data_IF_822847826218
#
_entry.id   IF_822847826218
#
_cell.length_a   1.000
_cell.length_b   1.000
_cell.length_c   1.000
_cell.angle_alpha   90.00
_cell.angle_beta   90.00
_cell.angle_gamma   90.00
#
_symmetry.space_group_name_H-M   'P 1'
#
loop_
_entity.id
_entity.type
_entity.pdbx_description
1 polymer ?
#
# COMPACT_ATOMS: atom_id res chain seq x y z
N UNK A 1 -18.13 19.91 25.26
CA UNK A 1 -16.88 20.01 24.41
C UNK A 1 -16.93 20.68 22.79
N UNK A 2 -16.56 20.87 22.93
CA UNK A 2 -16.32 21.83 20.83
C UNK A 2 -15.13 21.16 20.41
N UNK A 3 -15.99 20.42 19.44
CA UNK A 3 -14.86 19.77 18.71
C UNK A 3 -14.11 20.76 18.25
N UNK A 4 -12.48 20.34 18.16
CA UNK A 4 -11.42 21.38 17.58
C UNK A 4 -12.20 22.06 15.80
N UNK A 5 -12.11 23.03 15.59
CA UNK A 5 -12.38 23.18 13.70
C UNK A 5 -11.49 22.28 13.34
N UNK A 6 -11.44 22.45 12.27
CA UNK A 6 -10.84 21.54 10.97
C UNK A 6 -8.75 22.12 11.09
N UNK A 7 -9.38 23.69 11.21
CA UNK A 7 -7.78 24.29 11.14
C UNK A 7 -6.93 24.14 12.33
N UNK A 8 -7.35 24.03 13.32
CA UNK A 8 -6.89 23.57 14.68
C UNK A 8 -6.47 22.39 14.59
N UNK A 9 -6.72 21.56 14.13
CA UNK A 9 -6.63 20.12 14.04
C UNK A 9 -5.55 19.68 12.99
N UNK A 10 -5.57 20.74 11.89
CA UNK A 10 -4.24 21.14 10.69
C UNK A 10 -3.19 21.56 11.45
N UNK A 11 -3.32 22.49 12.18
CA UNK A 11 -1.84 23.14 13.49
C UNK A 11 -1.55 22.12 14.03
N UNK A 12 -2.07 21.45 14.82
CA UNK A 12 -1.90 20.25 15.56
C UNK A 12 -1.09 19.71 14.90
N UNK A 13 -1.85 18.93 14.22
CA UNK A 13 -0.79 17.70 13.12
C UNK A 13 0.75 18.34 12.66
N UNK A 14 0.27 19.75 12.05
CA UNK A 14 1.62 20.13 11.99
C UNK A 14 3.13 20.30 12.81
N UNK A 15 2.06 21.21 13.74
CA UNK A 15 3.59 21.50 14.90
C UNK A 15 3.41 19.67 15.91
N UNK A 16 2.72 19.24 15.51
CA UNK A 16 3.30 17.53 16.39
C UNK A 16 4.77 16.95 15.29
N UNK A 17 4.49 16.92 13.63
CA UNK A 17 4.95 16.44 12.78
C UNK A 17 6.72 17.53 13.14
N UNK A 18 6.77 18.72 12.97
CA UNK A 18 7.47 19.45 12.84
C UNK A 18 8.57 19.52 14.42
N UNK A 19 7.53 19.23 15.84
CA UNK A 19 8.52 18.82 17.06
C UNK A 19 9.35 17.17 16.63
N UNK A 20 8.68 16.39 15.43
CA UNK A 20 9.65 15.10 15.31
C UNK A 20 10.56 15.28 14.63
N UNK A 21 10.35 16.19 13.26
CA UNK A 21 12.04 16.72 12.25
C UNK A 21 12.92 17.64 13.41
N UNK A 22 12.27 18.46 13.84
CA UNK A 22 13.39 19.23 14.95
C UNK A 22 14.14 18.11 15.89
N UNK A 23 13.87 17.18 16.42
CA UNK A 23 14.31 16.21 16.95
C UNK A 23 15.86 15.83 16.17
N UNK A 24 15.96 15.75 15.20
CA UNK A 24 17.14 15.48 13.70
C UNK A 24 17.68 14.30 14.46
N UNK A 25 16.86 13.24 15.22
CA UNK A 25 17.26 11.89 15.47
C UNK A 25 16.81 10.66 13.76
N UNK A 26 15.72 11.43 13.11
CA UNK A 26 14.76 10.54 12.20
C UNK A 26 15.42 11.47 10.56
N UNK A 27 15.92 10.09 9.68
CA UNK A 27 15.69 10.68 7.98
C UNK A 27 15.16 9.41 7.26
N UNK A 28 15.36 9.62 5.91
CA UNK A 28 15.19 8.90 5.28
C UNK A 28 16.06 7.87 4.98
N UNK A 29 15.78 6.09 4.72
CA UNK A 29 16.83 5.59 4.36
C UNK A 29 17.04 5.82 2.91
N UNK A 30 18.16 5.23 2.64
CA UNK A 30 18.64 5.20 1.01
C UNK A 30 18.23 4.52 0.13
N UNK A 31 17.98 3.26 0.54
CA UNK A 31 17.39 2.43 -0.12
C UNK A 31 15.99 2.16 0.54
N UNK A 32 14.72 2.43 -0.55
CA UNK A 32 13.31 2.58 -0.23
C UNK A 32 12.85 0.76 0.42
N UNK A 33 13.93 0.01 -0.10
CA UNK A 33 12.87 -1.34 0.53
C UNK A 33 13.66 -1.50 1.58
N UNK A 34 14.56 -0.97 2.93
CA UNK A 34 15.21 -0.58 3.78
C UNK A 34 14.28 -0.06 5.03
N UNK A 35 13.48 0.77 4.31
CA UNK A 35 12.54 1.56 5.14
C UNK A 35 11.77 0.72 6.10
N UNK A 36 11.07 -0.82 6.13
CA UNK A 36 10.24 -1.47 6.85
C UNK A 36 11.23 -2.43 7.43
N UNK A 37 12.31 -2.39 7.33
CA UNK A 37 13.19 -3.48 7.70
C UNK A 37 13.20 -3.70 9.26
N UNK A 38 13.22 -2.14 9.69
CA UNK A 38 13.14 -2.06 11.31
C UNK A 38 14.68 -1.58 11.99
N UNK A 39 15.12 -0.94 12.90
CA UNK A 39 16.58 -1.01 13.28
C UNK A 39 17.02 -0.03 12.22
N UNK A 40 16.78 0.98 12.17
CA UNK A 40 17.17 2.19 10.77
C UNK A 40 17.34 3.45 11.24
N UNK A 41 16.98 4.47 10.70
CA UNK A 41 17.07 6.12 11.27
C UNK A 41 15.76 6.49 10.66
N UNK A 42 14.73 5.59 9.89
CA UNK A 42 13.33 6.05 9.07
C UNK A 42 12.54 5.65 10.09
N UNK A 43 12.97 4.35 10.81
CA UNK A 43 11.63 3.79 11.83
C UNK A 43 11.85 4.06 13.26
N UNK A 44 10.79 5.06 13.89
CA UNK A 44 10.37 5.74 14.50
C UNK A 44 9.73 4.86 16.03
N UNK A 45 8.50 4.27 15.66
CA UNK A 45 8.39 2.86 16.26
C UNK A 45 7.63 1.57 16.00
N UNK A 46 8.77 0.92 16.31
CA UNK A 46 8.17 -0.57 15.77
C UNK A 46 8.50 -1.64 16.62
N UNK A 47 7.94 -2.86 16.32
CA UNK A 47 7.88 -4.17 16.89
C UNK A 47 9.14 -4.99 17.08
N UNK A 48 10.06 -5.22 17.84
CA UNK A 48 11.29 -6.24 17.66
C UNK A 48 10.46 -7.34 17.67
N UNK A 49 11.01 -8.47 17.48
CA UNK A 49 10.56 -10.16 17.22
C UNK A 49 11.85 -10.65 17.52
N UNK A 50 12.08 -12.00 18.06
CA UNK A 50 13.14 -12.54 18.03
C UNK A 50 12.99 -14.26 17.41
N UNK A 51 14.20 -14.22 16.77
CA UNK A 51 14.08 -15.79 15.92
C UNK A 51 13.98 -16.64 17.20
N UNK A 52 14.97 -16.80 18.25
CA UNK A 52 15.10 -17.85 19.09
C UNK A 52 14.39 -17.88 20.06
N UNK A 53 13.89 -16.68 20.89
CA UNK A 53 13.33 -16.58 22.60
C UNK A 53 12.02 -15.95 22.22
N UNK A 54 12.05 -15.05 21.39
CA UNK A 54 11.11 -14.09 21.17
C UNK A 54 9.59 -14.69 20.36
N UNK A 55 8.59 -13.47 20.31
CA UNK A 55 7.94 -13.33 19.57
C UNK A 55 8.17 -13.45 18.24
N UNK A 56 7.27 -13.82 17.66
CA UNK A 56 7.62 -14.11 15.68
C UNK A 56 6.43 -13.64 15.35
N UNK A 57 5.98 -13.58 13.96
CA UNK A 57 4.50 -13.33 13.24
C UNK A 57 4.49 -14.22 12.14
N UNK A 58 3.41 -14.48 11.51
CA UNK A 58 2.87 -15.29 10.39
C UNK A 58 2.70 -14.16 8.96
N UNK A 59 3.10 -13.14 8.67
CA UNK A 59 2.76 -12.20 7.78
C UNK A 59 3.09 -12.66 6.58
N UNK A 60 4.49 -13.06 6.51
CA UNK A 60 5.15 -14.18 5.66
C UNK A 60 4.30 -15.62 4.96
N UNK A 61 3.87 -15.88 5.75
CA UNK A 61 3.34 -17.28 5.54
C UNK A 61 1.63 -16.76 5.15
N UNK A 62 1.55 -16.03 4.93
CA UNK A 62 0.00 -15.64 4.69
C UNK A 62 0.09 -14.90 3.23
N UNK A 63 1.67 -14.19 2.71
CA UNK A 63 1.34 -13.70 1.57
C UNK A 63 2.54 -13.67 0.80
N UNK A 64 3.46 -14.60 1.42
CA UNK A 64 4.54 -15.23 0.14
C UNK A 64 3.62 -15.94 -1.11
N UNK A 65 4.16 -16.16 -2.44
CA UNK A 65 3.82 -16.98 -3.09
C UNK A 65 4.47 -18.75 -2.81
N UNK A 66 3.63 -19.68 -4.05
CA UNK A 66 3.44 -20.87 -3.46
C UNK A 66 4.72 -21.30 -3.33
N UNK A 67 5.78 -21.17 -4.32
CA UNK A 67 6.84 -20.95 -4.56
C UNK A 67 7.66 -21.04 -3.35
N UNK A 68 7.44 -20.02 -2.27
CA UNK A 68 8.14 -20.15 -1.11
C UNK A 68 8.06 -21.69 -0.37
N UNK A 69 6.91 -22.46 -0.52
CA UNK A 69 6.54 -23.96 -0.29
C UNK A 69 5.77 -23.81 1.05
N UNK A 70 4.74 -22.59 1.06
CA UNK A 70 3.60 -22.46 1.71
C UNK A 70 2.23 -22.34 0.96
N UNK A 71 1.32 -23.45 1.20
CA UNK A 71 0.31 -23.55 -0.01
C UNK A 71 -0.81 -22.59 0.28
N UNK A 72 -0.91 -21.99 1.74
CA UNK A 72 -1.32 -20.94 2.36
C UNK A 72 -1.34 -19.29 1.95
N UNK A 73 -0.12 -18.84 1.23
CA UNK A 73 0.17 -17.34 0.95
C UNK A 73 -0.85 -17.31 -0.09
N UNK A 74 -0.69 -15.60 -0.51
CA UNK A 74 -1.21 -14.73 -1.62
C UNK A 74 -2.38 -14.66 -1.05
N UNK A 75 -2.79 -14.55 0.48
CA UNK A 75 -4.15 -13.79 0.61
C UNK A 75 -4.13 -11.90 0.61
N UNK A 76 -3.20 -11.79 -0.07
CA UNK A 76 -3.54 -10.40 -0.42
C UNK A 76 -2.40 -10.47 -1.71
N UNK A 77 -3.14 -9.92 -2.93
CA UNK A 77 -2.36 -9.36 -3.72
C UNK A 77 -2.34 -7.53 -4.89
N UNK A 78 -1.41 -7.58 -5.16
CA UNK A 78 -1.36 -6.37 -6.00
C UNK A 78 -2.54 -5.96 -7.11
N UNK A 79 -3.34 -5.29 -6.72
CA UNK A 79 -4.52 -4.99 -8.80
C UNK A 79 -3.37 -4.64 -9.43
N UNK A 80 -4.18 -4.74 -10.33
CA UNK A 80 -3.55 -3.54 -11.57
C UNK A 80 -3.59 -1.79 -11.10
N UNK A 81 -4.86 -1.50 -11.14
CA UNK A 81 -4.77 -0.31 -10.29
C UNK A 81 -3.72 0.07 -9.52
N UNK A 82 -3.60 -0.77 -8.95
CA UNK A 82 -2.16 -0.40 -8.00
C UNK A 82 -0.83 -0.10 -8.98
N UNK A 83 -0.51 -1.11 -9.59
CA UNK A 83 0.54 -0.97 -10.72
C UNK A 83 0.43 0.36 -11.49
N UNK A 84 -0.49 0.71 -11.50
CA UNK A 84 -1.07 1.52 -12.51
C UNK A 84 -0.42 2.69 -11.57
N UNK A 85 -0.66 2.75 -10.76
CA UNK A 85 -0.20 4.55 -9.41
C UNK A 85 0.82 4.45 -10.10
N UNK A 86 2.02 3.79 -9.95
CA UNK A 86 3.30 4.05 -10.16
C UNK A 86 3.77 4.78 -11.48
N UNK A 87 4.64 5.75 -11.23
CA UNK A 87 5.18 6.68 -12.30
C UNK A 87 6.39 5.81 -13.04
N UNK A 88 6.74 6.47 -14.30
CA UNK A 88 8.08 6.18 -15.18
C UNK A 88 9.04 6.37 -13.60
N UNK A 89 10.41 6.32 -14.13
CA UNK A 89 11.84 6.98 -13.74
C UNK A 89 11.86 8.36 -13.85
N UNK A 90 11.02 8.95 -14.84
CA UNK A 90 11.21 10.30 -14.91
C UNK A 90 9.96 11.27 -14.07
N UNK A 91 8.88 10.70 -13.42
CA UNK A 91 7.97 11.34 -12.70
C UNK A 91 7.24 11.32 -13.68
N UNK A 92 6.74 10.38 -14.61
CA UNK A 92 5.84 10.92 -15.44
C UNK A 92 4.74 9.34 -15.03
N UNK A 93 2.96 10.13 -15.22
CA UNK A 93 2.27 9.00 -15.80
C UNK A 93 2.08 7.96 -16.97
N UNK A 94 2.35 6.24 -16.57
CA UNK A 94 2.61 5.65 -17.45
C UNK A 94 1.36 5.60 -18.39
N UNK A 95 1.30 5.75 -19.63
CA UNK A 95 -0.35 5.28 -19.98
C UNK A 95 -0.37 3.77 -20.38
N UNK A 96 -1.23 3.46 -20.04
CA UNK A 96 -1.64 1.56 -20.07
C UNK A 96 -3.00 1.36 -20.67
N UNK A 97 -3.32 1.95 -21.80
CA UNK A 97 -4.73 1.58 -22.23
C UNK A 97 -4.48 0.83 -23.01
N UNK A 98 -2.88 0.51 -23.77
CA UNK A 98 -2.66 -0.79 -24.23
C UNK A 98 -3.04 -2.06 -23.47
N UNK A 99 -2.75 -2.32 -22.19
CA UNK A 99 -3.36 -2.94 -21.09
C UNK A 99 -4.67 -3.37 -20.56
N UNK A 100 -5.47 -2.76 -20.94
CA UNK A 100 -7.03 -2.68 -20.67
C UNK A 100 -7.73 -3.80 -21.72
N UNK A 101 -7.67 -4.08 -22.37
CA UNK A 101 -7.82 -5.55 -23.44
C UNK A 101 -6.84 -6.45 -23.05
N UNK A 102 -6.95 -7.17 -24.57
CA UNK A 102 -5.59 -8.14 -24.77
C UNK A 102 -4.36 -8.09 -25.56
N UNK A 103 -3.08 -8.12 -25.20
CA UNK A 103 -2.44 -8.24 -26.21
C UNK A 103 -1.40 -8.70 -25.74
N UNK A 104 -0.34 -8.91 -26.71
CA UNK A 104 0.88 -10.14 -26.66
C UNK A 104 2.34 -9.13 -26.16
N UNK A 105 2.06 -7.55 -26.29
CA UNK A 105 3.11 -6.73 -25.67
C UNK A 105 3.33 -6.87 -24.25
N UNK A 106 4.78 -6.86 -23.80
CA UNK A 106 4.62 -6.98 -22.21
C UNK A 106 4.68 -5.69 -21.96
N UNK A 107 4.35 -5.39 -20.31
CA UNK A 107 3.84 -4.09 -19.74
C UNK A 107 5.40 -3.50 -19.40
N UNK A 108 5.44 -2.32 -19.28
CA UNK A 108 6.34 -1.60 -19.37
C UNK A 108 7.07 -1.05 -17.46
N UNK A 109 6.89 -2.83 -17.16
CA UNK A 109 7.58 -2.71 -15.45
C UNK A 109 8.80 -2.37 -15.53
N UNK A 110 10.09 -1.89 -16.41
CA UNK A 110 11.19 -1.78 -16.26
C UNK A 110 11.17 -0.39 -16.07
N UNK A 111 10.60 0.44 -16.71
CA UNK A 111 10.28 1.44 -16.93
C UNK A 111 9.70 2.33 -15.47
N UNK A 112 9.10 1.65 -14.54
CA UNK A 112 8.51 2.04 -13.56
C UNK A 112 9.48 2.07 -12.62
N UNK A 113 8.86 3.10 -11.60
CA UNK A 113 10.26 3.77 -10.52
C UNK A 113 10.52 3.06 -9.40
N UNK A 114 11.86 3.07 -8.69
CA UNK A 114 12.23 1.85 -8.04
C UNK A 114 11.29 1.44 -6.94
N UNK A 115 10.31 1.77 -6.65
CA UNK A 115 9.70 1.85 -5.42
C UNK A 115 8.64 0.38 -5.87
N UNK A 116 8.17 0.50 -7.04
CA UNK A 116 6.76 -0.61 -7.69
C UNK A 116 8.17 -2.08 -7.57
N UNK A 117 9.49 -2.42 -8.54
CA UNK A 117 9.98 -3.25 -8.05
C UNK A 117 10.40 -3.99 -6.34
N UNK A 118 10.24 -2.94 -5.22
CA UNK A 118 10.76 -3.16 -3.99
C UNK A 118 9.01 -3.40 -3.61
N UNK A 119 7.88 -3.13 -3.86
CA UNK A 119 6.64 -3.44 -2.81
C UNK A 119 5.88 -4.41 -4.01
N UNK A 120 6.03 -4.98 -5.50
CA UNK A 120 5.40 -5.92 -6.32
C UNK A 120 6.31 -6.40 -6.71
N UNK A 121 5.83 -8.22 -6.54
CA UNK A 121 6.43 -9.22 -7.37
C UNK A 121 5.35 -8.98 -8.46
N UNK A 122 6.59 -9.38 -10.06
CA UNK A 122 5.95 -9.32 -10.98
C UNK A 122 6.10 -10.46 -12.40
N UNK A 123 5.68 -10.53 -13.22
CA UNK A 123 6.13 -11.73 -14.19
C UNK A 123 7.64 -11.12 -14.59
N UNK A 124 8.45 -12.05 -14.76
CA UNK A 124 10.25 -11.88 -15.03
C UNK A 124 11.36 -11.10 -14.00
N UNK A 125 10.60 -10.79 -12.43
CA UNK A 125 11.12 -10.01 -11.97
C UNK A 125 11.89 -11.59 -11.02
N UNK A 126 13.24 -11.30 -10.12
CA UNK A 126 13.81 -12.16 -9.35
C UNK A 126 13.32 -11.83 -7.93
N UNK A 127 12.61 -13.07 -7.37
CA UNK A 127 12.53 -13.34 -5.95
C UNK A 127 13.29 -14.41 -5.05
N UNK A 128 13.63 -14.20 -3.96
CA UNK A 128 14.85 -15.41 -3.58
C UNK A 128 15.32 -16.21 -4.37
N UNK A 129 16.17 -15.50 -5.36
CA UNK A 129 16.95 -16.08 -6.89
C UNK A 129 15.87 -16.62 -7.54
N UNK A 130 14.78 -16.45 -7.39
CA UNK A 130 14.02 -17.70 -8.82
C UNK A 130 13.32 -15.92 -9.54
N UNK A 131 13.46 -16.74 -11.16
CA UNK A 131 12.48 -15.54 -11.67
C UNK A 131 10.94 -15.93 -11.91
N UNK A 132 10.54 -14.95 -11.25
CA UNK A 132 8.68 -15.52 -10.94
C UNK A 132 8.28 -15.53 -12.58
N UNK A 133 7.36 -16.44 -12.57
CA UNK A 133 6.21 -16.63 -13.76
C UNK A 133 5.04 -16.23 -13.14
N UNK A 134 4.06 -15.51 -12.98
CA UNK A 134 2.57 -15.18 -12.53
C UNK A 134 1.73 -15.97 -13.48
N UNK A 135 2.59 -16.62 -14.61
CA UNK A 135 1.05 -16.78 -15.76
C UNK A 135 0.06 -18.09 -15.47
N UNK A 136 -1.02 -18.63 -16.47
CA UNK A 136 -1.36 -19.84 -15.83
C UNK A 136 -0.93 -20.99 -15.88
N UNK A 137 -0.17 -21.65 -15.07
CA UNK A 137 0.80 -23.09 -15.18
C UNK A 137 2.17 -22.23 -14.88
N UNK A 138 2.58 -21.09 -14.48
CA UNK A 138 3.45 -20.80 -13.91
C UNK A 138 4.19 -21.74 -13.14
N UNK A 139 5.75 -21.49 -13.14
CA UNK A 139 6.34 -22.58 -12.08
C UNK A 139 6.67 -21.80 -10.78
N UNK A 140 6.95 -21.11 -11.18
CA UNK A 140 7.03 -19.92 -9.95
C UNK A 140 5.73 -18.82 -9.79
N UNK A 141 5.07 -18.70 -8.94
CA UNK A 141 3.93 -17.54 -8.82
C UNK A 141 2.92 -17.78 -9.88
N UNK A 142 2.06 -19.37 -9.82
CA UNK A 142 1.30 -19.36 -10.88
C UNK A 142 -0.07 -18.35 -10.83
N UNK A 143 -0.62 -17.95 -11.92
CA UNK A 143 -1.60 -17.50 -11.76
C UNK A 143 -3.32 -18.14 -11.71
N UNK A 144 -4.48 -18.37 -10.92
CA UNK A 144 -5.26 -18.98 -10.15
C UNK A 144 -6.65 -17.87 -10.29
N UNK A 145 -7.53 -18.26 -11.16
CA UNK A 145 -9.02 -17.39 -11.13
C UNK A 145 -9.54 -16.86 -9.94
N UNK A 146 -10.23 -15.99 -9.15
CA UNK A 146 -10.60 -16.08 -7.90
C UNK A 146 -11.55 -17.19 -7.76
N UNK A 147 -12.74 -17.42 -8.41
CA UNK A 147 -13.70 -18.24 -8.35
C UNK A 147 -12.88 -19.56 -8.73
N UNK A 148 -12.11 -19.77 -8.86
CA UNK A 148 -11.87 -21.43 -9.23
C UNK A 148 -12.00 -22.02 -7.88
N UNK A 149 -11.27 -21.94 -6.83
CA UNK A 149 -10.82 -22.19 -5.82
C UNK A 149 -11.30 -21.87 -4.24
N UNK A 150 -11.30 -22.37 -3.29
CA UNK A 150 -11.86 -21.90 -1.59
C UNK A 150 -11.08 -21.40 -1.59
N UNK A 151 -9.22 -21.12 -1.92
CA UNK A 151 -8.04 -20.61 -1.30
C UNK A 151 -7.23 -20.78 -2.31
N UNK A 152 -6.29 -19.49 -2.16
CA UNK A 152 -5.39 -19.16 -3.18
C UNK A 152 -4.37 -19.84 -3.40
N UNK A 153 -3.71 -20.96 -2.89
CA UNK A 153 -3.13 -22.06 -2.59
C UNK A 153 -1.50 -21.21 -2.71
N UNK A 154 -1.13 -20.23 -2.63
CA UNK A 154 -0.04 -19.44 -2.57
C UNK A 154 -0.38 -18.61 -3.96
N UNK A 155 -1.05 -19.20 -4.52
CA UNK A 155 -1.43 -18.37 -6.46
C UNK A 155 -2.37 -17.08 -6.24
N UNK A 156 -1.44 -16.31 -7.59
CA UNK A 156 -2.35 -14.99 -7.38
C UNK A 156 -3.07 -14.76 -8.26
N UNK A 157 -4.44 -13.96 -8.35
CA UNK A 157 -5.33 -14.14 -8.69
C UNK A 157 -5.53 -12.36 -9.28
N UNK A 158 -4.53 -11.76 -9.29
CA UNK A 158 -4.41 -10.72 -9.96
C UNK A 158 -3.11 -10.47 -10.97
N UNK A 159 -2.54 -11.40 -10.84
CA UNK A 159 -0.84 -11.38 -11.97
C UNK A 159 0.06 -11.26 -11.12
N UNK A 160 -0.07 -10.42 -9.81
CA UNK A 160 1.14 -10.13 -9.25
C UNK A 160 0.99 -10.41 -7.65
N UNK A 161 2.01 -10.55 -6.80
CA UNK A 161 2.01 -11.04 -5.37
C UNK A 161 2.19 -9.78 -5.31
N UNK A 162 2.72 -9.79 -3.34
CA UNK A 162 3.03 -8.69 -2.13
C UNK A 162 4.60 -9.00 -1.97
N UNK A 163 5.48 -7.66 -2.17
CA UNK A 163 6.99 -8.14 -1.97
C UNK A 163 7.30 -7.13 -0.49
N UNK A 164 6.78 -6.11 -0.95
CA UNK A 164 6.89 -5.02 0.55
C UNK A 164 6.49 -6.20 1.76
N UNK A 165 7.41 -5.77 3.07
CA UNK A 165 6.78 -6.48 4.20
C UNK A 165 7.50 -7.68 4.34
N UNK A 166 7.59 -8.07 3.35
CA UNK A 166 8.20 -9.41 3.52
C UNK A 166 9.62 -10.08 3.55
N UNK A 167 9.99 -10.80 4.17
CA UNK A 167 11.24 -10.73 4.66
C UNK A 167 11.86 -12.00 3.42
N UNK A 168 12.83 -11.41 2.59
CA UNK A 168 13.24 -11.84 1.63
C UNK A 168 14.72 -13.06 2.43
N UNK A 169 14.69 -13.14 2.85
CA UNK A 169 16.42 -13.55 3.59
C UNK A 169 15.33 -15.34 4.35
N UNK A 170 14.26 -15.23 4.56
CA UNK A 170 13.43 -16.05 4.90
C UNK A 170 13.30 -17.36 4.06
N UNK A 171 13.93 -18.38 3.75
CA UNK A 171 13.67 -19.47 3.32
C UNK A 171 12.77 -20.66 3.59
N UNK A 172 13.14 -21.25 4.98
CA UNK A 172 11.37 -21.82 5.18
C UNK A 172 10.75 -21.40 6.11
N UNK A 173 9.72 -20.65 4.63
CA UNK A 173 8.61 -19.83 5.58
C UNK A 173 7.42 -21.10 6.05
N UNK A 174 7.95 -22.30 5.68
CA UNK A 174 6.78 -23.33 6.45
C UNK A 174 6.98 -23.93 7.56
N UNK A 175 8.21 -24.01 8.07
CA UNK A 175 8.87 -24.67 9.35
C UNK A 175 9.41 -22.91 10.31
N UNK A 176 9.30 -21.82 9.81
CA UNK A 176 9.99 -20.72 10.90
C UNK A 176 9.09 -19.38 10.53
N UNK A 177 9.12 -19.04 11.31
CA UNK A 177 7.89 -17.69 11.39
C UNK A 177 9.11 -16.91 11.19
N UNK A 178 8.55 -15.60 10.71
CA UNK A 178 9.24 -13.73 10.50
C UNK A 178 9.59 -13.33 11.65
N UNK A 179 11.04 -12.97 11.96
CA UNK A 179 11.11 -12.22 13.25
C UNK A 179 11.82 -10.97 12.75
N UNK A 180 11.43 -10.47 11.40
CA UNK A 180 11.94 -9.32 10.52
C UNK A 180 10.98 -8.52 11.52
N UNK A 181 11.34 -7.12 12.24
CA UNK A 181 10.82 -6.21 12.87
C UNK A 181 9.47 -5.62 12.12
N UNK A 182 8.80 -5.46 12.84
CA UNK A 182 7.39 -4.62 12.37
C UNK A 182 7.01 -3.09 12.21
N UNK A 183 7.51 -1.90 11.62
CA UNK A 183 7.65 -0.49 11.80
C UNK A 183 6.04 -0.26 11.84
N UNK A 184 5.70 0.45 12.55
CA UNK A 184 4.37 0.79 12.47
C UNK A 184 4.50 2.24 12.11
N UNK A 185 5.05 2.99 12.79
CA UNK A 185 5.69 5.19 12.36
C UNK A 185 7.07 4.84 11.76
N UNK A 186 6.96 5.28 10.51
CA UNK A 186 8.39 5.87 10.04
C UNK A 186 8.49 7.45 9.50
N UNK A 187 9.40 7.82 9.43
CA UNK A 187 9.91 8.90 9.53
C UNK A 187 9.37 10.04 7.65
N UNK A 188 9.05 8.95 6.97
CA UNK A 188 8.38 9.27 5.16
C UNK A 188 7.00 9.80 5.62
N UNK A 189 6.03 8.96 7.11
CA UNK A 189 4.51 9.14 7.15
C UNK A 189 5.02 10.26 7.94
N UNK A 190 5.18 11.06 8.61
CA UNK A 190 5.55 12.08 9.07
C UNK A 190 5.76 13.35 8.56
N UNK A 191 6.73 13.18 7.51
CA UNK A 191 6.72 14.42 6.38
C UNK A 191 5.81 14.27 5.64
N UNK A 192 5.08 12.96 5.34
CA UNK A 192 3.71 13.28 4.65
C UNK A 192 2.39 14.10 5.17
N UNK A 193 2.29 13.61 6.59
CA UNK A 193 1.49 14.61 7.41
C UNK A 193 1.94 15.76 7.10
N UNK A 194 2.81 16.38 8.05
CA UNK A 194 3.52 17.52 7.87
C UNK A 194 2.93 18.34 6.65
N UNK A 195 3.34 17.68 5.06
CA UNK A 195 3.13 17.95 3.90
C UNK A 195 1.38 18.50 3.91
N UNK A 196 0.84 17.89 4.14
CA UNK A 196 -1.15 17.69 4.28
C UNK A 196 -0.89 18.84 5.10
N UNK A 197 -0.74 18.86 5.89
CA UNK A 197 -0.71 19.98 7.14
C UNK A 197 -0.45 21.15 6.51
N UNK A 198 0.65 21.03 6.14
CA UNK A 198 1.25 22.35 5.45
C UNK A 198 0.22 23.23 4.16
N UNK A 199 -0.23 22.38 3.61
CA UNK A 199 -1.17 22.64 2.32
C UNK A 199 -2.12 22.85 3.07
N UNK A 200 -2.76 22.33 3.76
CA UNK A 200 -4.36 23.06 4.81
C UNK A 200 -3.98 24.22 5.34
N UNK A 201 -3.04 24.61 6.00
CA UNK A 201 -2.60 25.63 6.43
C UNK A 201 -2.00 27.19 5.28
N UNK A 202 -2.10 26.42 4.15
CA UNK A 202 -1.24 26.95 2.94
C UNK A 202 -0.21 28.46 3.13
N UNK A 203 0.52 26.91 3.84
CA UNK A 203 1.92 26.92 3.36
C UNK A 203 2.79 26.10 2.63
N UNK A 204 2.20 26.18 0.98
CA UNK A 204 2.09 25.40 -0.09
C UNK A 204 3.64 25.33 -0.15
N UNK A 205 4.20 25.89 0.10
CA UNK A 205 5.96 25.73 -0.71
C UNK A 205 6.47 25.19 0.21
N UNK A 206 6.38 24.97 1.63
CA UNK A 206 6.64 24.36 2.50
C UNK A 206 6.20 22.74 2.30
N UNK A 207 4.81 22.97 2.14
CA UNK A 207 3.90 21.43 1.55
C UNK A 207 4.41 21.01 0.31
N UNK A 208 5.19 21.32 -0.38
CA UNK A 208 5.74 20.82 -1.68
C UNK A 208 7.40 20.12 -1.66
N UNK A 209 7.87 21.02 -1.07
CA UNK A 209 9.55 20.72 -0.34
C UNK A 209 9.37 19.12 0.71
N UNK A 210 8.25 19.19 1.13
CA UNK A 210 8.13 18.08 1.81
C UNK A 210 8.06 16.74 1.07
N UNK A 211 6.77 16.93 0.17
CA UNK A 211 6.51 15.70 -0.40
C UNK A 211 7.69 15.65 -1.70
N UNK A 212 8.24 16.53 -1.97
CA UNK A 212 9.35 16.49 -2.72
C UNK A 212 10.62 15.92 -2.12
N UNK A 213 10.95 16.15 -1.01
CA UNK A 213 11.87 15.19 -0.26
C UNK A 213 11.63 13.48 0.06
N UNK A 214 10.67 12.88 0.37
CA UNK A 214 10.25 12.34 0.27
C UNK A 214 10.28 11.25 -2.18
N UNK A 215 9.98 11.87 -2.42
CA UNK A 215 10.05 11.35 -4.07
C UNK A 215 11.49 11.85 -4.04
N UNK A 216 12.24 12.64 -4.15
CA UNK A 216 13.63 12.28 -4.12
C UNK A 216 14.86 12.07 -2.90
N UNK A 217 14.51 10.77 -2.39
CA UNK A 217 15.17 10.00 -1.43
C UNK A 217 16.08 8.82 -2.65
N UNK A 218 17.08 8.95 -1.88
CA UNK A 218 18.61 9.00 -2.80
C UNK A 218 18.16 7.34 -3.68
N UNK A 219 17.38 6.56 -3.19
CA UNK A 219 17.37 5.23 -3.81
C UNK A 219 15.75 5.36 -4.91
N UNK A 220 15.01 6.63 -4.58
CA UNK A 220 14.18 6.48 -5.83
C UNK A 220 14.67 7.72 -6.95
N UNK A 221 14.99 8.61 -6.55
CA UNK A 221 15.99 9.72 -7.37
C UNK A 221 14.27 10.10 -7.94
N UNK A 222 12.91 10.22 -7.44
CA UNK A 222 12.44 10.68 -8.63
C UNK A 222 12.27 12.58 -8.73
N UNK A 223 11.81 12.96 -9.91
CA UNK A 223 12.34 14.23 -9.76
C UNK A 223 10.99 15.40 -9.10
N UNK A 224 10.97 16.12 -8.55
CA UNK A 224 10.20 16.83 -7.51
C UNK A 224 8.60 17.30 -8.59
N UNK A 225 7.76 17.29 -7.75
CA UNK A 225 6.56 18.12 -8.57
C UNK A 225 6.55 19.07 -8.42
N UNK A 226 5.87 20.45 -9.21
CA UNK A 226 5.69 21.55 -8.98
C UNK A 226 4.34 21.73 -9.14
N UNK A 227 2.98 21.08 -9.30
CA UNK A 227 1.78 21.46 -9.08
C UNK A 227 1.62 22.36 -8.06
N UNK A 228 0.45 22.77 -8.05
CA UNK A 228 -0.19 23.54 -7.01
C UNK A 228 -1.89 23.38 -7.07
N UNK A 229 -2.39 24.00 -5.91
CA UNK A 229 -4.24 23.37 -5.50
C UNK A 229 -4.22 22.38 -5.32
N UNK A 230 -5.72 21.90 -6.37
CA UNK A 230 -5.64 20.67 -6.61
C UNK A 230 -4.74 20.04 -7.23
N UNK A 231 -4.50 20.19 -7.91
CA UNK A 231 -3.22 19.10 -8.88
C UNK A 231 -2.14 18.99 -8.03
N UNK A 232 -1.97 19.60 -7.13
CA UNK A 232 -0.32 18.91 -5.96
C UNK A 232 -1.40 18.36 -5.50
N UNK A 233 -2.77 18.61 -4.65
CA UNK A 233 -3.35 17.45 -3.63
C UNK A 233 -3.44 16.12 -4.30
N UNK A 234 -4.28 16.01 -5.59
CA UNK A 234 -3.78 14.76 -6.64
C UNK A 234 -2.56 13.83 -6.42
N UNK A 235 -1.69 14.52 -6.88
CA UNK A 235 -0.05 14.71 -6.88
C UNK A 235 0.30 13.66 -5.42
N UNK A 236 -0.19 14.36 -4.22
CA UNK A 236 0.20 14.24 -3.26
C UNK A 236 -0.30 13.01 -2.03
N UNK A 237 -1.35 12.78 -2.85
CA UNK A 237 -2.46 11.60 -2.68
C UNK A 237 -1.75 10.25 -3.37
N UNK A 238 -1.27 10.68 -4.59
CA UNK A 238 -0.51 9.47 -5.13
C UNK A 238 0.66 8.92 -4.66
N UNK A 239 1.42 10.18 -4.50
CA UNK A 239 2.67 9.85 -3.77
C UNK A 239 2.36 9.06 -2.19
N UNK A 240 1.62 9.75 -1.12
CA UNK A 240 1.63 8.82 -0.46
C UNK A 240 0.88 7.64 -0.21
N UNK A 241 -0.20 7.46 -1.33
CA UNK A 241 -0.58 5.99 -1.58
C UNK A 241 0.31 5.15 -1.80
N UNK A 242 1.49 5.21 -2.69
CA UNK A 242 3.00 4.64 -3.06
C UNK A 242 3.64 4.68 -1.83
N UNK A 243 4.12 5.50 -1.52
CA UNK A 243 4.86 5.82 -0.54
C UNK A 243 4.57 4.58 0.45
N UNK A 244 3.57 4.76 1.29
CA UNK A 244 2.88 4.13 2.15
C UNK A 244 2.05 2.54 1.91
N UNK A 245 2.43 2.29 0.34
CA UNK A 245 1.64 0.85 -0.15
C UNK A 245 1.92 -0.05 1.26
N UNK A 246 0.46 -0.73 1.21
CA UNK A 246 0.42 -1.66 2.42
C UNK A 246 0.45 -1.25 3.55
N UNK A 247 1.09 -0.44 4.41
CA UNK A 247 0.93 0.00 5.84
C UNK A 247 0.27 0.19 6.78
N UNK A 248 -1.48 0.28 5.52
CA UNK A 248 -2.38 0.28 6.43
C UNK A 248 -3.14 1.75 6.18
N UNK A 249 -2.39 2.37 5.78
CA UNK A 249 -2.88 3.95 5.68
C UNK A 249 -4.03 4.46 4.41
N UNK A 250 -4.22 3.96 3.53
CA UNK A 250 -4.84 4.47 2.52
C UNK A 250 -6.60 4.07 2.68
N UNK A 251 -6.96 2.81 3.58
CA UNK A 251 -7.95 2.88 3.76
C UNK A 251 -8.33 3.95 4.79
N UNK A 252 -7.97 4.78 5.65
CA UNK A 252 -7.93 5.24 6.71
C UNK A 252 -7.77 7.07 5.88
N UNK A 253 -7.04 7.31 5.07
CA UNK A 253 -7.00 8.27 4.13
C UNK A 253 -8.30 8.40 3.29
N UNK A 254 -8.47 7.74 2.86
CA UNK A 254 -9.59 7.72 1.51
C UNK A 254 -10.94 7.96 2.69
N UNK A 255 -11.41 7.42 3.92
CA UNK A 255 -11.96 8.14 4.53
C UNK A 255 -12.26 9.36 5.40
N UNK A 256 -10.89 9.84 5.56
CA UNK A 256 -10.77 10.98 6.25
C UNK A 256 -10.47 12.05 5.36
N UNK A 257 -10.62 12.04 4.15
CA UNK A 257 -10.44 12.95 3.02
C UNK A 257 -12.13 12.90 1.74
N UNK A 258 -12.76 11.83 2.92
CA UNK A 258 -14.22 11.58 2.14
C UNK A 258 -14.28 11.79 0.48
N UNK A 259 -13.50 10.60 0.82
CA UNK A 259 -12.95 10.13 -1.17
C UNK A 259 -13.38 8.56 -1.07
N UNK A 260 -13.84 7.65 -0.61
CA UNK A 260 -14.46 6.17 -0.21
C UNK A 260 -15.28 6.03 -0.83
N UNK A 261 -16.36 7.02 -0.57
CA UNK A 261 -17.96 6.94 -1.33
C UNK A 261 -17.81 7.81 -2.61
N UNK A 262 -16.70 7.55 -3.60
CA UNK A 262 -16.62 8.30 -4.49
C UNK A 262 -15.62 7.47 -5.55
N UNK A 263 -14.46 7.03 -4.77
CA UNK A 263 -13.42 6.38 -5.71
C UNK A 263 -13.27 4.96 -5.24
N UNK A 264 -14.56 4.63 -4.39
CA UNK A 264 -14.54 3.14 -3.50
C UNK A 264 -15.73 2.46 -3.93
N UNK A 265 -16.62 2.99 -4.27
CA UNK A 265 -18.06 2.76 -4.54
C UNK A 265 -18.63 2.42 -5.95
N UNK A 266 -19.35 1.27 -5.88
CA UNK A 266 -18.89 0.64 -7.25
C UNK A 266 -18.01 0.19 -7.91
N UNK A 267 -16.79 0.06 -6.92
CA UNK A 267 -15.40 -0.18 -7.84
C UNK A 267 -15.27 -1.35 -8.27
N UNK A 268 -14.87 -2.13 -9.08
CA UNK A 268 -14.46 -3.73 -9.61
C UNK A 268 -12.78 -3.17 -9.28
N UNK A 269 -11.93 -4.04 -8.89
CA UNK A 269 -10.42 -4.36 -9.24
C UNK A 269 -10.01 -5.60 -10.44
N UNK A 270 -8.95 -5.05 -10.96
CA UNK A 270 -8.63 -5.71 -11.83
C UNK A 270 -7.06 -6.42 -11.73
N UNK A 271 -7.00 -7.32 -12.72
CA UNK A 271 -5.75 -7.73 -12.56
C UNK A 271 -4.92 -7.69 -14.06
N UNK A 272 -4.10 -8.60 -14.44
CA UNK A 272 -3.62 -8.73 -15.85
C UNK A 272 -3.02 -10.53 -15.57
N UNK A 273 -4.24 -11.29 -16.25
CA UNK A 273 -4.30 -12.48 -16.62
C UNK A 273 -3.08 -12.81 -18.03
N UNK A 274 -2.28 -13.86 -17.30
CA UNK A 274 -1.05 -14.04 -18.35
C UNK A 274 -1.29 -15.40 -18.72
N UNK A 275 -1.82 -15.69 -20.29
CA UNK A 275 -2.12 -16.96 -20.66
C UNK A 275 -0.87 -17.03 -21.94
N UNK A 276 0.21 -18.41 -22.02
CA UNK A 276 0.94 -18.24 -23.04
C UNK A 276 1.38 -17.07 -24.09
N UNK A 277 1.78 -16.25 -23.20
CA UNK A 277 2.81 -15.07 -23.35
C UNK A 277 1.73 -13.75 -23.53
N UNK A 278 0.35 -14.14 -23.51
CA UNK A 278 -1.06 -12.88 -23.71
C UNK A 278 -1.48 -12.47 -22.63
N UNK A 279 -1.36 -11.45 -22.72
CA UNK A 279 -1.68 -10.16 -21.03
C UNK A 279 -3.48 -9.90 -21.40
N UNK A 280 -4.33 -10.29 -20.51
CA UNK A 280 -5.87 -9.78 -20.46
C UNK A 280 -5.62 -9.53 -19.43
N UNK A 281 -6.82 -8.28 -19.62
CA UNK A 281 -6.80 -7.50 -18.14
C UNK A 281 -8.40 -8.04 -17.93
N UNK A 282 -8.85 -8.13 -16.72
CA UNK A 282 -9.32 -9.07 -15.95
C UNK A 282 -9.94 -8.74 -14.66
N UNK A 283 -11.65 -8.64 -14.60
CA UNK A 283 -11.94 -8.76 -13.00
C UNK A 283 -11.19 -10.08 -12.19
N UNK A 284 -10.77 -9.09 -11.06
CA UNK A 284 -9.96 -10.05 -10.55
C UNK A 284 -10.63 -10.45 -8.34
N UNK A 285 -12.09 -9.47 -8.80
CA UNK A 285 -12.74 -10.13 -7.21
C UNK A 285 -14.16 -10.42 -7.81
N UNK A 286 -15.11 -10.80 -7.10
CA UNK A 286 -16.17 -11.60 -7.58
C UNK A 286 -17.60 -10.36 -7.48
N UNK A 287 -17.24 -9.24 -7.53
CA UNK A 287 -18.72 -8.71 -7.21
C UNK A 287 -18.03 -7.12 -7.20
N UNK A 288 -19.11 -5.73 -7.29
CA UNK A 288 -18.33 -4.52 -7.00
C UNK A 288 -18.40 -4.18 -5.49
N UNK A 289 -17.36 -4.11 -5.17
CA UNK A 289 -17.27 -3.02 -3.79
C UNK A 289 -18.14 -2.18 -3.54
N UNK A 290 -18.89 -1.86 -2.61
CA UNK A 290 -19.54 -0.97 -1.84
C UNK A 290 -19.17 -0.12 -1.14
N UNK A 291 -19.06 1.58 -1.17
CA UNK A 291 -18.68 2.19 0.19
C UNK A 291 -19.52 3.58 0.04
N UNK A 292 -21.08 2.81 0.68
CA UNK A 292 -21.73 4.32 0.87
C UNK A 292 -21.70 5.21 1.58
N UNK A 293 -22.10 6.15 2.03
CA UNK A 293 -21.77 7.26 2.72
C UNK A 293 -21.93 7.08 4.29
N UNK A 294 -22.72 6.02 4.27
CA UNK A 294 -23.27 5.77 6.17
C UNK A 294 -21.87 5.25 6.40
N UNK A 295 -21.17 4.25 5.75
CA UNK A 295 -19.70 3.87 6.21
C UNK A 295 -19.06 4.67 7.26
N UNK A 296 -19.00 5.90 6.48
CA UNK A 296 -18.29 6.81 7.27
C UNK A 296 -18.28 6.90 8.15
N UNK A 297 -19.62 6.04 9.35
CA UNK A 297 -19.46 6.28 10.60
C UNK A 297 -19.93 4.65 10.75
N UNK A 298 -19.49 4.00 11.84
CA UNK A 298 -19.83 2.23 11.88
C UNK A 298 -21.10 2.35 12.94
N UNK A 299 -21.47 0.99 12.62
CA UNK A 299 -23.16 1.18 13.56
C UNK A 299 -22.71 0.56 14.70
N UNK A 300 -23.18 1.15 15.52
CA UNK A 300 -22.83 0.69 17.45
C UNK A 300 -23.76 -0.91 16.97
N UNK A 301 -22.67 -1.95 17.52
CA UNK A 301 -23.01 -3.39 17.62
C UNK A 301 -24.38 -3.49 18.17
N UNK A 302 -24.96 -4.69 17.02
CA UNK A 302 -26.62 -4.88 17.67
C UNK A 302 -26.63 -5.38 19.54
N UNK A 303 -25.49 -6.37 19.31
CA UNK A 303 -25.38 -6.78 21.12
C UNK A 303 -24.70 -5.54 22.01
N UNK A 304 -24.48 -4.73 21.75
CA UNK A 304 -24.54 -3.70 22.92
C UNK A 304 -25.59 -2.71 22.97
N UNK A 305 -26.26 -2.34 21.53
CA UNK A 305 -27.91 -2.19 21.80
C UNK A 305 -29.02 -2.66 22.59
N UNK A 306 -28.57 -3.99 22.60
CA UNK A 306 -29.28 -4.84 23.14
C UNK A 306 -29.44 -5.00 24.54
N UNK A 307 -27.78 -5.04 25.32
CA UNK A 307 -27.15 -5.16 26.05
C UNK A 307 -27.49 -3.49 27.46
N UNK A 308 -27.54 -2.47 26.40
CA UNK A 308 -27.64 -1.32 27.22
C UNK A 308 -29.21 -0.70 26.04
N UNK A 309 -29.67 -0.34 26.90
CA UNK A 309 -31.07 0.30 26.37
C UNK A 309 -31.31 2.16 26.55
N UNK A 310 -30.06 2.49 27.10
CA UNK A 310 -29.38 3.81 26.82
C UNK A 310 -28.99 4.26 25.16
N UNK A 311 -27.95 3.21 24.79
CA UNK A 311 -27.57 3.26 23.40
C UNK A 311 -28.55 3.51 22.71
N UNK A 312 -28.42 4.44 21.90
CA UNK A 312 -29.11 4.52 20.33
C UNK A 312 -28.77 4.34 19.53
N UNK A 313 -28.84 3.81 18.14
CA UNK A 313 -28.13 3.78 16.27
C UNK A 313 -28.07 5.05 16.13
N UNK A 314 -26.98 4.80 15.82
CA UNK A 314 -26.99 6.48 14.57
C UNK A 314 -27.87 6.30 13.87
N UNK A 315 -28.32 7.45 13.05
CA UNK A 315 -29.64 8.07 12.38
C UNK A 315 -29.08 7.15 10.78
N UNK A 316 -27.79 7.38 10.44
CA UNK A 316 -28.00 6.58 8.84
C UNK A 316 -27.56 5.46 9.34
N UNK A 317 -27.97 4.91 10.45
CA UNK A 317 -27.57 3.22 10.88
C UNK A 317 -29.11 2.33 11.27
N UNK A 318 -30.25 3.52 11.58
CA UNK A 318 -31.97 3.53 12.12
C UNK A 318 -32.64 2.88 10.86
#
# INVERSE_FOLDING_TARGET
HSFPTRRSSDLDAYDAADEVEKLQLYDLVDNYADAWKGNNKEAILEFDYNKDSGPNHTFDQYYVPQCDGYDFGALGTPTQEMVESYEDKNGNKVDWSEWHGTTTKEPPYDQLEPRFAATIIYRGCTWKGRVMDCSVGGTNGAFMAYREQSYSYGKTTTGYFLRKLLDEKLIDVKGTKSSQAWVEIRFAEVLLNKAEAAYRLNKTTEAQSLMNRVRGRQGVNLPGKSSSGEAWFNDYRNERKIELAYEGHLFWDMRRWRLAHIEYNNYRCHGLKITNGTYEYIDCDGQDRKFPQKLYVLPVPTSEIKNNALIEQYDEWK
#
